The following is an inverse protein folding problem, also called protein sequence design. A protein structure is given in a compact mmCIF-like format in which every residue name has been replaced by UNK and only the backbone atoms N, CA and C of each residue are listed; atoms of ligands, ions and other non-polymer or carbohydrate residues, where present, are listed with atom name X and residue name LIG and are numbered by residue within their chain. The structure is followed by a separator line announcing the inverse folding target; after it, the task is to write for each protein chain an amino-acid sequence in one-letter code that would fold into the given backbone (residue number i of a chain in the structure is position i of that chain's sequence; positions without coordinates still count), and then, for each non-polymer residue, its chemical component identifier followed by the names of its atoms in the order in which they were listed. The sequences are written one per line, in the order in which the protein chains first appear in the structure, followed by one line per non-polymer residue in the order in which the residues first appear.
data_IF_391601242607
#
_entry.id   IF_391601242607
#
_cell.length_a   1.000
_cell.length_b   1.000
_cell.length_c   1.000
_cell.angle_alpha   90.00
_cell.angle_beta   90.00
_cell.angle_gamma   90.00
#
_symmetry.space_group_name_H-M   'P 1'
#
loop_
_entity.id
_entity.type
_entity.pdbx_description
1 polymer ?
#
# COMPACT_ATOMS: atom_id res chain seq x y z
N UNK A 1 15.05 -16.85 16.80
CA UNK A 1 15.43 -16.47 15.15
C UNK A 1 15.16 -14.74 15.04
N UNK A 2 16.16 -14.13 14.30
CA UNK A 2 15.78 -12.17 13.98
C UNK A 2 15.86 -12.64 12.35
N UNK A 3 14.67 -11.82 11.61
CA UNK A 3 14.14 -11.76 10.42
C UNK A 3 15.27 -10.32 10.44
N UNK A 4 15.82 -9.99 8.98
CA UNK A 4 16.53 -9.09 8.49
C UNK A 4 15.80 -7.96 8.54
N UNK A 5 15.03 -6.72 8.39
CA UNK A 5 14.01 -5.78 8.15
C UNK A 5 14.37 -5.23 6.81
N UNK A 6 16.09 -5.68 5.97
CA UNK A 6 16.92 -4.95 4.98
C UNK A 6 16.11 -6.17 3.67
N UNK A 7 16.64 -7.45 4.19
CA UNK A 7 16.82 -8.35 2.89
C UNK A 7 15.37 -9.55 3.46
N UNK A 8 15.11 -9.55 4.71
CA UNK A 8 13.84 -10.45 4.92
C UNK A 8 14.32 -11.82 4.64
N UNK A 9 15.91 -12.20 5.55
CA UNK A 9 16.13 -14.00 5.58
C UNK A 9 16.72 -13.51 7.24
N UNK A 10 16.95 -14.91 7.47
CA UNK A 10 17.05 -15.02 9.14
C UNK A 10 18.43 -14.65 9.00
N UNK A 11 18.73 -14.17 10.50
CA UNK A 11 19.64 -14.03 10.70
C UNK A 11 20.70 -14.70 11.67
N UNK A 12 21.69 -15.32 11.10
CA UNK A 12 22.46 -16.13 12.14
C UNK A 12 22.90 -15.34 13.09
N UNK A 13 23.24 -16.22 14.43
CA UNK A 13 24.03 -15.50 15.43
C UNK A 13 25.15 -14.89 15.35
N UNK A 14 25.33 -13.92 15.90
CA UNK A 14 26.51 -12.94 15.83
C UNK A 14 26.85 -12.00 14.95
N UNK A 15 26.29 -11.69 13.98
CA UNK A 15 26.11 -10.79 12.64
C UNK A 15 25.10 -9.70 12.67
N UNK A 16 24.51 -9.72 13.77
CA UNK A 16 23.53 -8.48 13.53
C UNK A 16 24.09 -7.06 14.34
N UNK A 17 22.90 -6.38 13.32
CA UNK A 17 23.52 -4.88 13.61
C UNK A 17 21.66 -4.08 13.88
N UNK A 18 21.13 -3.59 15.19
CA UNK A 18 20.74 -3.20 15.87
C UNK A 18 20.04 -1.41 15.56
N UNK A 19 19.47 -1.32 14.78
CA UNK A 19 19.17 -0.17 14.76
C UNK A 19 18.94 1.15 16.01
N UNK A 20 19.22 1.67 16.38
CA UNK A 20 19.38 2.76 17.22
C UNK A 20 18.57 4.08 16.94
N UNK A 21 17.84 3.77 16.10
CA UNK A 21 16.68 4.44 15.96
C UNK A 21 14.81 4.09 16.66
N UNK A 22 13.74 4.45 16.30
CA UNK A 22 12.69 4.59 17.00
C UNK A 22 12.38 3.01 16.77
N UNK A 23 13.02 2.59 15.30
CA UNK A 23 12.40 1.09 14.87
C UNK A 23 12.69 -0.30 15.40
N UNK A 24 13.92 -0.16 16.72
CA UNK A 24 14.57 -0.89 17.40
C UNK A 24 14.55 -2.24 16.29
N UNK A 25 14.82 -2.29 14.75
CA UNK A 25 14.70 -3.25 13.95
C UNK A 25 16.10 -3.74 13.90
N UNK A 26 16.53 -5.34 13.92
CA UNK A 26 17.63 -6.03 13.56
C UNK A 26 17.84 -6.33 11.93
N UNK A 27 19.14 -6.07 12.23
CA UNK A 27 19.87 -6.26 10.29
C UNK A 27 21.01 -7.05 10.21
N UNK A 28 21.28 -7.79 9.14
CA UNK A 28 22.53 -7.74 9.07
C UNK A 28 23.80 -7.21 9.38
N UNK A 29 24.78 -7.90 9.35
CA UNK A 29 25.79 -6.36 9.41
C UNK A 29 26.22 -6.68 7.92
N UNK A 30 26.24 -7.01 6.59
CA UNK A 30 26.58 -6.64 5.47
C UNK A 30 25.52 -5.65 5.25
N UNK A 31 24.28 -6.08 5.67
CA UNK A 31 23.01 -5.11 4.90
C UNK A 31 23.20 -3.60 5.64
N UNK A 32 24.26 -3.62 6.31
CA UNK A 32 24.49 -2.63 7.16
C UNK A 32 25.54 -1.24 7.28
N UNK A 33 26.21 -2.25 5.70
CA UNK A 33 27.33 -1.86 5.47
C UNK A 33 27.65 -0.81 4.31
N UNK A 34 26.10 -0.34 3.79
CA UNK A 34 26.17 0.49 2.68
C UNK A 34 26.92 2.13 2.95
N UNK A 35 27.71 2.02 2.66
CA UNK A 35 28.58 3.82 2.69
C UNK A 35 28.99 4.13 4.25
N UNK A 36 28.77 3.26 5.48
CA UNK A 36 29.40 3.54 6.65
C UNK A 36 30.72 3.19 6.94
N UNK A 37 31.77 3.74 6.63
CA UNK A 37 33.56 3.22 7.00
C UNK A 37 33.33 3.01 8.74
N UNK A 38 33.42 2.17 8.93
CA UNK A 38 33.65 1.25 10.26
C UNK A 38 33.81 1.99 11.27
N UNK A 39 33.56 3.22 11.64
CA UNK A 39 34.15 3.22 12.86
C UNK A 39 32.67 3.40 14.01
N UNK A 40 31.49 3.33 14.29
CA UNK A 40 30.48 2.90 15.23
C UNK A 40 29.54 2.23 14.70
N UNK A 41 28.98 1.11 14.70
CA UNK A 41 27.75 0.30 14.32
C UNK A 41 27.04 0.33 15.49
N UNK A 42 27.73 0.89 16.31
CA UNK A 42 26.62 0.97 17.87
C UNK A 42 25.79 2.46 18.03
N UNK A 43 26.06 3.56 16.85
CA UNK A 43 25.37 4.66 16.54
C UNK A 43 24.95 4.13 15.31
N UNK A 44 24.65 3.06 14.75
CA UNK A 44 24.31 2.83 13.47
C UNK A 44 22.07 3.00 13.31
N UNK A 45 21.96 3.51 12.68
CA UNK A 45 20.42 4.01 11.56
C UNK A 45 20.04 3.43 10.78
N UNK A 46 19.26 2.31 10.54
CA UNK A 46 18.32 2.07 9.23
C UNK A 46 18.32 3.29 8.41
N UNK A 47 18.32 3.17 7.28
CA UNK A 47 17.74 4.14 6.30
C UNK A 47 16.45 4.50 6.28
N UNK A 48 15.16 4.01 7.49
CA UNK A 48 14.11 4.63 7.14
C UNK A 48 14.18 5.39 8.50
N UNK A 49 14.62 4.95 9.30
CA UNK A 49 14.87 5.63 10.66
C UNK A 49 15.86 7.37 10.26
N UNK A 50 17.01 6.76 9.68
CA UNK A 50 18.14 8.04 8.74
C UNK A 50 16.85 9.15 8.23
N UNK A 51 16.48 8.25 7.41
CA UNK A 51 15.22 9.67 6.60
C UNK A 51 14.96 10.55 7.82
N UNK A 52 13.69 9.69 8.47
CA UNK A 52 12.81 10.53 9.63
C UNK A 52 14.21 11.25 10.29
N UNK A 53 15.32 11.05 10.65
CA UNK A 53 16.00 12.03 11.57
C UNK A 53 16.15 13.22 10.44
N UNK A 54 16.96 13.30 9.51
CA UNK A 54 16.52 14.61 8.24
C UNK A 54 15.49 15.25 7.99
N UNK A 55 14.16 14.76 8.66
CA UNK A 55 13.38 15.71 7.93
C UNK A 55 12.89 16.46 9.02
N UNK A 56 13.29 16.43 10.53
CA UNK A 56 13.27 17.52 11.22
C UNK A 56 14.27 18.68 11.16
N UNK A 57 15.48 18.88 10.10
CA UNK A 57 16.20 19.61 9.95
C UNK A 57 16.31 20.15 8.71
N UNK A 58 15.69 21.21 8.09
CA UNK A 58 15.92 21.82 6.94
C UNK A 58 15.03 21.46 5.68
N UNK A 59 14.12 22.08 5.10
CA UNK A 59 13.77 21.91 3.61
C UNK A 59 14.10 21.57 2.29
N UNK A 60 13.44 20.83 1.90
CA UNK A 60 13.03 21.00 0.36
C UNK A 60 14.21 20.35 -0.45
N UNK A 61 13.96 18.92 -0.92
CA UNK A 61 14.02 17.98 -1.99
C UNK A 61 13.19 17.05 -2.07
N UNK A 62 12.22 17.37 -3.26
CA UNK A 62 11.69 16.81 -4.27
C UNK A 62 12.58 15.54 -4.52
N UNK A 63 11.89 14.15 -4.75
CA UNK A 63 12.49 12.55 -5.31
C UNK A 63 12.24 11.94 -4.26
N UNK A 64 11.49 11.91 -3.02
CA UNK A 64 9.89 10.51 -2.83
C UNK A 64 8.83 10.99 -2.71
N UNK A 65 8.02 10.46 -3.67
CA UNK A 65 6.77 10.22 -3.57
C UNK A 65 6.01 9.71 -2.33
N UNK A 66 6.79 10.12 -1.10
CA UNK A 66 5.76 9.86 -0.14
C UNK A 66 4.55 10.30 0.04
N UNK A 67 3.69 8.84 -0.95
CA UNK A 67 2.49 9.15 -1.28
C UNK A 67 1.93 9.66 0.38
N UNK A 68 1.42 11.28 0.28
CA UNK A 68 1.41 11.87 1.60
C UNK A 68 -0.26 10.96 1.77
N UNK A 69 -0.54 10.32 3.03
CA UNK A 69 -1.40 10.65 3.35
C UNK A 69 -2.85 10.95 2.73
N UNK A 70 -2.98 12.20 2.48
CA UNK A 70 -3.97 13.19 1.77
C UNK A 70 -4.00 12.43 0.35
N UNK A 71 -3.25 12.32 -0.26
CA UNK A 71 -3.03 11.85 -1.33
C UNK A 71 -3.61 10.55 -1.39
N UNK A 72 -3.41 9.62 -0.88
CA UNK A 72 -3.72 8.46 -0.49
C UNK A 72 -5.29 8.42 -0.34
N UNK A 73 -6.27 9.30 0.31
CA UNK A 73 -7.01 9.70 1.21
C UNK A 73 -7.99 10.26 -0.45
N UNK A 74 -7.82 10.83 -0.54
CA UNK A 74 -8.23 11.53 -2.25
C UNK A 74 -8.32 10.42 -3.23
N UNK A 75 -6.92 9.62 -3.51
CA UNK A 75 -7.60 8.92 -4.82
C UNK A 75 -8.32 7.57 -3.92
N UNK A 76 -8.51 7.28 -2.86
CA UNK A 76 -9.63 6.36 -2.34
C UNK A 76 -11.38 7.16 -2.41
N UNK A 77 -11.05 8.45 -2.43
CA UNK A 77 -12.59 9.25 -1.94
C UNK A 77 -12.73 8.88 -3.87
N UNK A 78 -12.13 9.70 -4.61
CA UNK A 78 -12.72 9.74 -5.90
C UNK A 78 -12.67 8.21 -6.59
N UNK A 79 -12.02 7.05 -6.70
CA UNK A 79 -12.20 5.71 -6.78
C UNK A 79 -13.47 5.46 -6.22
N UNK A 80 -13.60 5.31 -5.19
CA UNK A 80 -15.21 5.42 -4.52
C UNK A 80 -15.93 6.03 -5.25
N UNK A 81 -16.01 7.51 -5.35
CA UNK A 81 -17.15 7.95 -6.11
C UNK A 81 -17.53 7.61 -7.44
N UNK A 82 -16.54 7.74 -8.24
CA UNK A 82 -16.28 6.37 -9.39
C UNK A 82 -16.85 5.14 -10.03
N UNK A 83 -16.70 4.53 -8.68
CA UNK A 83 -17.09 3.47 -8.81
C UNK A 83 -18.55 3.19 -8.44
N UNK A 84 -18.84 4.12 -7.40
CA UNK A 84 -20.55 4.11 -7.19
C UNK A 84 -21.46 4.70 -7.94
N UNK A 85 -21.02 5.57 -9.25
CA UNK A 85 -21.47 5.80 -9.99
C UNK A 85 -21.79 5.13 -11.27
N UNK A 86 -20.31 4.16 -11.88
CA UNK A 86 -20.76 3.26 -12.58
C UNK A 86 -21.82 2.12 -11.61
N UNK A 87 -21.77 1.66 -10.62
CA UNK A 87 -22.19 0.74 -10.08
C UNK A 87 -24.06 1.06 -10.21
N UNK A 88 -24.56 2.49 -10.25
CA UNK A 88 -25.58 3.12 -10.55
C UNK A 88 -26.06 3.25 -11.68
N UNK A 89 -25.22 3.11 -12.90
CA UNK A 89 -25.94 3.06 -14.41
C UNK A 89 -25.71 1.64 -14.66
N UNK A 90 -24.43 0.49 -13.82
CA UNK A 90 -25.12 -0.62 -13.92
C UNK A 90 -26.26 -1.19 -13.55
N UNK A 91 -26.73 -0.66 -12.13
CA UNK A 91 -27.86 -1.06 -11.53
C UNK A 91 -28.98 -0.83 -12.50
N UNK A 92 -29.16 0.31 -12.96
CA UNK A 92 -30.20 0.99 -13.79
C UNK A 92 -30.54 0.34 -14.87
N UNK A 93 -29.34 -0.09 -15.68
CA UNK A 93 -29.09 -0.88 -17.19
C UNK A 93 -29.57 -2.35 -16.66
N UNK A 94 -29.27 -3.00 -15.37
CA UNK A 94 -29.99 -4.42 -14.74
C UNK A 94 -31.24 -4.03 -14.59
N UNK A 95 -31.88 -3.41 -14.15
CA UNK A 95 -33.07 -3.06 -13.68
C UNK A 95 -33.89 -2.79 -15.24
N UNK A 96 -33.79 -2.20 -16.14
CA UNK A 96 -34.14 -2.52 -17.45
C UNK A 96 -34.09 -3.45 -18.12
N UNK A 97 -33.05 -4.32 -18.07
CA UNK A 97 -33.13 -5.34 -18.63
C UNK A 97 -34.17 -6.08 -17.86
N UNK A 98 -34.26 -6.64 -16.24
CA UNK A 98 -35.23 -7.26 -15.89
C UNK A 98 -36.53 -7.02 -16.52
N UNK A 99 -37.09 -5.36 -16.61
CA UNK A 99 -38.37 -5.14 -17.33
C UNK A 99 -38.36 -5.61 -18.25
N UNK A 100 -37.13 -6.04 -19.16
CA UNK A 100 -37.27 -6.20 -20.90
C UNK A 100 -37.30 -7.92 -20.87
N UNK A 101 -36.97 -8.53 -19.63
CA UNK A 101 -37.10 -9.71 -19.61
C UNK A 101 -38.28 -10.20 -19.34
N UNK A 102 -38.80 -9.71 -18.00
CA UNK A 102 -40.34 -9.70 -17.50
C UNK A 102 -41.20 -9.98 -18.93
N UNK A 103 -41.29 -8.65 -19.71
CA UNK A 103 -42.09 -8.63 -20.54
C UNK A 103 -41.96 -9.50 -21.80
N UNK A 104 -40.85 -9.95 -22.12
CA UNK A 104 -40.72 -11.20 -22.59
C UNK A 104 -41.36 -12.54 -22.99
N UNK A 105 -41.19 -12.35 -21.53
CA UNK A 105 -41.80 -13.91 -20.28
C UNK A 105 -43.09 -13.92 -20.02
N UNK A 106 -43.70 -12.76 -20.05
CA UNK A 106 -45.19 -12.28 -20.37
C UNK A 106 -45.87 -12.62 -21.32
N UNK A 107 -45.16 -12.20 -22.72
CA UNK A 107 -45.43 -12.61 -23.80
C UNK A 107 -45.18 -13.97 -24.31
N UNK A 108 -44.15 -14.59 -23.99
CA UNK A 108 -43.98 -16.27 -24.18
C UNK A 108 -45.39 -16.83 -23.45
N UNK A 109 -45.26 -16.63 -22.39
CA UNK A 109 -46.25 -17.27 -21.12
C UNK A 109 -48.17 -16.92 -22.16
N UNK A 110 -48.14 -15.88 -22.82
CA UNK A 110 -49.06 -15.12 -23.14
C UNK A 110 -49.29 -16.10 -24.52
N UNK A 111 -48.57 -16.11 -25.04
CA UNK A 111 -48.67 -17.25 -26.56
C UNK A 111 -48.82 -18.79 -26.97
N UNK A 112 -48.33 -19.34 -25.08
CA UNK A 112 -48.46 -20.53 -24.98
C UNK A 112 -49.75 -20.99 -24.57
N UNK A 113 -50.51 -20.51 -24.20
CA UNK A 113 -51.71 -20.03 -23.78
C UNK A 113 -53.16 -19.93 -24.26
N UNK A 114 -52.74 -19.86 -25.73
CA UNK A 114 -53.38 -19.82 -26.98
C UNK A 114 -53.23 -21.31 -27.46
#
# INVERSE_FOLDING_TARGET
MSICGSCNVVIDDGKEVKCAGVCNGVFHTACASDGVTTRSLKNWKCIGCRIKSVSASNKSSLTSIALTKDFLLCLLEDFKTEMFKEFKTVKTEMGELSISVQFLSDKVDKSNNM
#
